data_IF_001582643036
#
_entry.id   IF_001582643036
#
_cell.length_a   1.000
_cell.length_b   1.000
_cell.length_c   1.000
_cell.angle_alpha   90.00
_cell.angle_beta   90.00
_cell.angle_gamma   90.00
#
_symmetry.space_group_name_H-M   'P 1'
#
loop_
_entity.id
_entity.type
_entity.pdbx_description
1 polymer ?
#
# COMPACT_ATOMS: atom_id res chain seq x y z
N UNK A 1 -4.96 -10.80 -4.77
CA UNK A 1 -5.22 -11.05 -2.82
C UNK A 1 -6.91 -10.03 -3.27
N UNK A 2 -7.82 -10.70 -2.14
CA UNK A 2 -9.08 -10.25 -1.89
C UNK A 2 -9.46 -9.98 -0.09
N UNK A 3 -9.78 -8.29 0.48
CA UNK A 3 -10.03 -8.05 1.78
C UNK A 3 -11.34 -7.79 1.61
N UNK A 4 -12.38 -8.14 2.91
CA UNK A 4 -13.52 -7.49 3.43
C UNK A 4 -12.99 -6.42 4.65
N UNK A 5 -13.39 -5.08 4.97
CA UNK A 5 -13.42 -4.68 5.55
C UNK A 5 -14.72 -4.46 6.50
N UNK A 6 -15.01 -5.12 7.47
CA UNK A 6 -16.09 -5.35 8.12
C UNK A 6 -16.31 -4.17 9.00
N UNK A 7 -17.19 -3.16 8.89
CA UNK A 7 -17.73 -2.08 9.79
C UNK A 7 -18.15 -2.56 11.09
N UNK A 8 -17.97 -2.08 12.40
CA UNK A 8 -18.14 -2.71 13.72
C UNK A 8 -18.51 -0.58 14.00
N UNK A 9 -19.46 0.13 14.51
CA UNK A 9 -19.76 1.08 14.91
C UNK A 9 -18.61 2.09 15.05
N UNK A 10 -17.50 1.90 15.54
CA UNK A 10 -16.23 3.31 15.02
C UNK A 10 -15.15 2.41 14.13
N UNK A 11 -15.12 1.23 14.39
CA UNK A 11 -13.90 0.42 13.93
C UNK A 11 -13.86 -0.28 12.53
N UNK A 12 -13.14 -0.99 11.86
CA UNK A 12 -12.95 -1.77 10.90
C UNK A 12 -11.95 -2.87 10.77
N UNK A 13 -12.38 -3.94 10.91
CA UNK A 13 -11.90 -5.44 10.97
C UNK A 13 -11.53 -5.76 9.39
N UNK A 14 -10.29 -5.85 9.57
CA UNK A 14 -9.62 -6.27 8.54
C UNK A 14 -10.25 -8.28 8.31
N UNK A 15 -10.55 -8.39 7.39
CA UNK A 15 -10.73 -9.92 6.86
C UNK A 15 -10.57 -10.00 5.60
N UNK A 16 -9.93 -11.86 5.38
CA UNK A 16 -9.30 -12.46 4.06
C UNK A 16 -10.74 -12.43 3.49
N UNK A 17 -10.92 -12.11 1.90
CA UNK A 17 -12.19 -12.54 1.15
C UNK A 17 -11.43 -13.95 0.58
N UNK A 18 -12.71 -14.99 1.10
CA UNK A 18 -13.06 -15.90 0.31
C UNK A 18 -14.51 -16.36 -0.09
N UNK A 19 -14.54 -17.42 -0.54
CA UNK A 19 -15.70 -17.81 -1.18
C UNK A 19 -16.75 -17.64 0.08
N UNK A 20 -16.66 -18.19 1.32
CA UNK A 20 -17.70 -18.13 2.38
C UNK A 20 -18.01 -17.21 2.64
N UNK A 21 -16.88 -16.10 2.83
CA UNK A 21 -16.94 -14.99 3.34
C UNK A 21 -17.25 -14.28 2.51
N UNK A 22 -17.32 -14.00 1.52
CA UNK A 22 -17.96 -13.46 -0.09
C UNK A 22 -19.27 -12.98 0.26
N UNK A 23 -20.09 -14.35 0.59
CA UNK A 23 -21.75 -14.55 0.46
C UNK A 23 -22.15 -13.67 2.02
N UNK A 24 -21.33 -13.24 2.53
CA UNK A 24 -21.83 -12.74 4.20
C UNK A 24 -21.61 -11.01 4.20
N UNK A 25 -20.90 -10.25 3.37
CA UNK A 25 -21.09 -9.06 2.88
C UNK A 25 -21.93 -8.27 2.84
N UNK A 26 -22.05 -7.36 4.42
CA UNK A 26 -22.99 -6.22 4.37
C UNK A 26 -23.14 -4.71 4.15
N UNK A 27 -24.56 -4.57 3.61
CA UNK A 27 -24.62 -3.31 2.81
C UNK A 27 -23.73 -1.93 3.75
N UNK A 28 -22.63 -1.96 5.42
CA UNK A 28 -22.11 -1.59 5.76
C UNK A 28 -20.73 -1.72 5.39
N UNK A 29 -20.30 -2.76 4.78
CA UNK A 29 -19.50 -3.60 4.84
C UNK A 29 -18.25 -3.03 3.24
N UNK A 30 -17.11 -2.70 3.30
CA UNK A 30 -15.86 -2.69 2.10
C UNK A 30 -15.73 -3.79 1.44
N UNK A 31 -15.77 -3.98 0.15
CA UNK A 31 -15.01 -5.22 -0.68
C UNK A 31 -13.79 -4.83 -1.44
N UNK A 32 -12.55 -4.90 -1.22
CA UNK A 32 -11.23 -4.87 -1.82
C UNK A 32 -11.35 -6.55 -2.65
N UNK A 33 -11.61 -5.79 -3.70
CA UNK A 33 -11.16 -7.18 -4.80
C UNK A 33 -9.25 -7.35 -5.86
N UNK A 34 -8.93 -6.01 -5.28
CA UNK A 34 -7.86 -5.85 -6.06
C UNK A 34 -6.82 -4.43 -5.13
N UNK A 35 -5.56 -3.95 -6.59
CA UNK A 35 -5.55 -2.67 -5.64
C UNK A 35 -5.80 -1.87 -6.22
N UNK A 36 -6.31 -1.67 -7.40
CA UNK A 36 -7.17 -0.67 -7.83
C UNK A 36 -8.46 -0.04 -7.06
N UNK A 37 -9.07 -1.08 -6.45
CA UNK A 37 -9.83 -0.89 -5.48
C UNK A 37 -9.55 -0.36 -4.70
N UNK A 38 -8.77 -1.00 -3.92
CA UNK A 38 -7.96 -0.56 -2.53
C UNK A 38 -7.50 1.32 -2.97
N UNK A 39 -6.80 1.74 -3.45
CA UNK A 39 -6.24 2.92 -4.44
C UNK A 39 -7.71 3.64 -4.62
N UNK A 40 -8.81 3.55 -5.21
CA UNK A 40 -9.38 4.39 -5.54
C UNK A 40 -10.51 4.72 -4.47
N UNK A 41 -10.67 3.23 -3.34
CA UNK A 41 -11.36 3.72 -2.16
C UNK A 41 -10.72 4.44 -1.02
N UNK A 42 -9.32 4.54 -1.08
CA UNK A 42 -8.32 5.35 -0.32
C UNK A 42 -8.03 6.61 -1.05
N UNK A 43 -8.37 6.83 -2.35
CA UNK A 43 -8.88 8.33 -2.94
C UNK A 43 -9.80 9.03 -2.65
N UNK A 44 -10.99 8.26 -1.95
CA UNK A 44 -12.46 8.48 -1.92
C UNK A 44 -12.69 8.66 -0.65
N UNK A 45 -11.78 8.86 0.45
CA UNK A 45 -11.76 8.40 1.97
C UNK A 45 -11.24 9.61 2.32
N UNK A 46 -11.59 10.16 3.50
CA UNK A 46 -11.31 11.28 4.29
C UNK A 46 -10.18 10.75 5.59
N UNK A 47 -9.03 11.62 5.34
CA UNK A 47 -8.10 11.27 6.56
C UNK A 47 -8.18 10.65 7.48
N UNK A 48 -8.82 11.94 7.85
CA UNK A 48 -9.44 11.59 9.65
C UNK A 48 -10.32 10.31 10.23
N UNK A 49 -10.94 9.34 9.58
CA UNK A 49 -11.91 8.30 9.38
C UNK A 49 -11.34 7.29 9.91
N UNK A 50 -11.61 6.51 10.82
CA UNK A 50 -11.56 4.89 11.05
C UNK A 50 -11.53 4.21 9.74
N UNK A 51 -11.64 4.46 8.45
CA UNK A 51 -12.00 3.66 7.60
C UNK A 51 -10.41 3.84 6.68
N UNK A 52 -9.68 5.41 6.89
CA UNK A 52 -8.34 5.60 6.18
C UNK A 52 -7.21 4.77 7.31
N UNK A 53 -7.50 4.48 8.30
CA UNK A 53 -6.63 3.49 9.12
C UNK A 53 -6.85 2.09 8.59
N UNK A 54 -7.60 1.59 8.46
CA UNK A 54 -8.01 0.09 7.84
C UNK A 54 -7.55 0.38 6.65
N UNK A 55 -7.74 1.05 5.88
CA UNK A 55 -7.02 1.28 4.31
C UNK A 55 -5.31 0.86 3.94
N UNK A 56 -5.29 1.67 5.04
CA UNK A 56 -3.58 1.83 5.31
C UNK A 56 -2.96 0.41 5.97
N UNK A 57 -4.07 -0.58 6.74
CA UNK A 57 -3.30 -1.55 6.98
C UNK A 57 -3.42 -2.72 5.94
N UNK A 58 -4.52 -2.15 5.30
CA UNK A 58 -4.46 -3.41 4.45
C UNK A 58 -3.46 -2.74 2.94
N UNK A 59 -3.32 -1.54 2.86
CA UNK A 59 -2.11 -1.43 2.21
C UNK A 59 -0.55 -1.83 2.64
N UNK A 60 -0.35 -1.50 3.80
CA UNK A 60 0.84 -2.27 4.33
C UNK A 60 0.87 -3.94 3.85
N UNK A 61 -0.47 -4.93 4.12
CA UNK A 61 -0.58 -6.08 3.78
C UNK A 61 0.20 -6.15 2.69
N UNK A 62 -0.40 -5.58 1.13
CA UNK A 62 -0.10 -5.47 -0.19
C UNK A 62 1.22 -5.13 -0.20
N UNK A 63 1.67 -4.17 0.40
CA UNK A 63 3.37 -4.23 0.73
C UNK A 63 4.29 -4.67 0.66
N UNK A 64 4.09 -5.83 1.42
CA UNK A 64 4.25 -6.98 2.28
C UNK A 64 4.29 -8.16 1.12
N UNK A 65 3.88 -8.13 -0.18
CA UNK A 65 3.67 -8.93 -1.08
C UNK A 65 3.02 -8.63 -2.58
N UNK A 66 3.85 -7.76 -3.44
CA UNK A 66 3.97 -6.88 -4.49
C UNK A 66 3.57 -7.93 -5.65
N UNK A 67 3.37 -8.97 -5.81
CA UNK A 67 3.16 -10.11 -7.07
C UNK A 67 2.26 -10.20 -7.05
N UNK A 68 0.96 -9.89 -6.41
CA UNK A 68 -0.07 -9.90 -6.47
C UNK A 68 -0.78 -8.40 -7.62
N UNK A 69 0.39 -7.57 -7.87
CA UNK A 69 -0.14 -5.96 -7.97
C UNK A 69 -0.06 -6.16 -9.34
N UNK A 70 -1.21 -5.82 -10.47
CA UNK A 70 -1.35 -5.94 -11.21
C UNK A 70 -0.52 -4.90 -12.38
N UNK A 71 -0.58 -3.94 -12.10
CA UNK A 71 0.00 -2.71 -13.04
C UNK A 71 1.14 -1.68 -12.63
N UNK A 72 2.12 -1.21 -13.15
CA UNK A 72 3.08 -0.55 -12.10
C UNK A 72 2.32 0.81 -11.73
N UNK A 73 1.40 1.19 -12.40
CA UNK A 73 0.29 2.30 -11.56
C UNK A 73 -0.04 2.19 -10.33
N UNK A 74 -0.88 0.98 -9.68
CA UNK A 74 -1.12 0.76 -8.85
C UNK A 74 0.43 0.44 -7.82
N UNK A 75 1.60 -0.04 -7.98
CA UNK A 75 2.54 0.07 -7.45
C UNK A 75 3.13 1.49 -7.02
N UNK A 76 3.32 2.43 -8.16
CA UNK A 76 2.97 3.69 -8.02
C UNK A 76 2.43 4.57 -6.87
N UNK A 77 0.90 3.90 -7.03
CA UNK A 77 0.04 4.55 -6.54
C UNK A 77 0.21 3.94 -4.77
N UNK A 78 0.50 2.33 -4.51
CA UNK A 78 0.81 2.50 -3.14
C UNK A 78 2.14 3.11 -2.71
N UNK A 79 2.96 2.98 -3.29
CA UNK A 79 4.53 3.57 -2.63
C UNK A 79 3.85 5.32 -2.18
N UNK A 80 3.40 5.81 -3.43
CA UNK A 80 3.08 7.33 -3.17
C UNK A 80 2.64 7.35 -2.05
N UNK A 81 1.25 6.42 -1.56
CA UNK A 81 0.34 6.70 -0.56
C UNK A 81 1.31 6.46 0.73
N UNK A 82 2.37 5.49 0.72
CA UNK A 82 3.11 5.29 1.71
C UNK A 82 4.29 6.29 1.99
N UNK A 83 4.67 6.57 1.10
CA UNK A 83 5.69 8.38 1.51
C UNK A 83 4.68 9.34 1.89
N UNK A 84 3.37 9.81 1.16
CA UNK A 84 2.62 11.07 1.69
C UNK A 84 2.82 10.60 3.70
N UNK A 85 1.79 9.55 3.65
CA UNK A 85 1.76 9.19 4.84
C UNK A 85 2.68 9.35 5.94
N UNK A 86 4.45 9.16 5.54
CA UNK A 86 5.53 9.33 6.11
C UNK A 86 5.95 10.75 6.20
N UNK A 87 5.30 11.66 5.56
CA UNK A 87 5.75 12.73 4.87
C UNK A 87 7.32 13.17 4.42
N UNK A 88 6.86 11.85 3.65
CA UNK A 88 8.14 12.10 2.48
C UNK A 88 7.63 12.43 1.42
N UNK A 89 8.75 13.27 1.02
CA UNK A 89 8.57 14.08 -0.29
C UNK A 89 9.33 13.56 -1.42
N UNK A 90 9.02 12.82 -2.57
CA UNK A 90 10.29 12.44 -3.85
C UNK A 90 10.33 13.53 -4.38
N UNK A 91 10.42 14.57 -4.50
CA UNK A 91 10.69 15.83 -5.10
C UNK A 91 11.22 15.60 -6.04
N UNK A 92 10.41 14.48 -7.61
CA UNK A 92 10.81 14.07 -8.80
C UNK A 92 11.95 13.22 -8.70
N UNK A 93 12.79 12.71 -7.73
CA UNK A 93 13.43 11.56 -7.82
C UNK A 93 12.07 10.60 -8.68
N UNK A 94 13.32 9.43 -8.24
CA UNK A 94 12.44 8.15 -8.77
C UNK A 94 12.53 7.16 -7.24
N UNK A 95 12.13 6.12 -7.26
CA UNK A 95 12.00 5.11 -5.91
C UNK A 95 13.32 4.91 -5.99
N UNK A 96 14.16 4.66 -6.47
CA UNK A 96 15.77 3.59 -5.98
C UNK A 96 15.92 5.20 -5.81
N UNK A 97 16.36 6.44 -6.24
CA UNK A 97 16.94 8.03 -5.79
C UNK A 97 16.17 8.11 -4.19
N UNK A 98 14.83 7.78 -4.25
CA UNK A 98 14.80 8.31 -2.96
C UNK A 98 15.08 7.12 -1.81
N UNK A 99 15.09 6.18 -2.40
CA UNK A 99 15.68 4.57 -0.92
C UNK A 99 17.19 5.25 -1.01
N UNK A 100 17.78 5.05 -2.00
CA UNK A 100 19.23 5.92 -1.38
C UNK A 100 19.11 7.06 -0.66
N UNK A 101 18.22 8.31 -0.88
CA UNK A 101 18.35 9.45 -0.19
C UNK A 101 17.92 9.10 1.12
N UNK A 102 16.98 7.95 1.59
CA UNK A 102 16.57 8.16 2.92
C UNK A 102 17.79 7.22 3.39
N UNK A 103 18.28 6.04 2.95
CA UNK A 103 19.34 4.68 3.65
C UNK A 103 20.81 6.23 3.94
N UNK A 104 20.61 7.24 3.52
CA UNK A 104 22.00 7.96 3.62
C UNK A 104 21.77 8.81 4.63
N UNK A 105 20.47 9.24 4.90
CA UNK A 105 19.77 10.09 6.25
C UNK A 105 20.05 8.77 7.53
N UNK A 106 19.71 7.98 7.12
CA UNK A 106 19.86 7.06 8.35
C UNK A 106 21.48 6.89 8.72
N UNK A 107 22.25 6.44 7.51
CA UNK A 107 23.50 6.22 7.85
C UNK A 107 24.22 7.71 8.29
N UNK A 108 23.85 8.59 8.46
CA UNK A 108 24.58 10.02 8.93
C UNK A 108 23.75 10.61 10.55
N UNK A 109 22.81 9.82 10.55
CA UNK A 109 21.90 9.83 11.60
C UNK A 109 22.49 8.76 12.71
N UNK A 110 22.99 7.42 12.49
CA UNK A 110 22.76 6.12 13.05
C UNK A 110 21.70 5.73 13.44
N UNK A 111 20.67 5.97 12.57
CA UNK A 111 19.65 5.49 13.03
C UNK A 111 19.05 4.42 11.71
N UNK A 112 17.99 3.97 12.23
CA UNK A 112 17.06 2.77 11.75
C UNK A 112 15.48 3.67 11.19
N UNK A 113 15.23 5.04 10.98
CA UNK A 113 14.10 5.59 10.98
C UNK A 113 13.48 5.06 9.75
N UNK A 114 14.35 5.07 8.40
CA UNK A 114 13.19 5.03 7.51
C UNK A 114 13.42 3.61 6.89
N UNK A 115 14.22 2.31 7.50
CA UNK A 115 14.71 0.79 7.09
C UNK A 115 13.35 0.23 6.63
N UNK A 116 12.32 0.29 6.79
CA UNK A 116 10.92 -0.48 6.44
C UNK A 116 10.81 0.21 5.16
N UNK A 117 10.73 1.67 4.82
CA UNK A 117 10.49 2.27 3.89
C UNK A 117 11.23 1.90 2.83
N UNK A 118 12.34 2.00 3.05
CA UNK A 118 13.73 1.60 1.95
C UNK A 118 13.45 0.42 1.48
N UNK A 119 12.81 -0.57 2.26
CA UNK A 119 12.77 -2.03 1.96
C UNK A 119 11.46 -2.07 0.97
N UNK A 120 10.38 -1.56 1.45
CA UNK A 120 8.81 -0.96 0.29
C UNK A 120 9.39 -0.37 -1.35
N UNK A 121 10.13 0.44 -1.06
CA UNK A 121 10.74 1.10 -2.67
C UNK A 121 11.20 0.63 -3.09
N UNK A 122 12.59 -0.53 -2.72
CA UNK A 122 13.09 -1.50 -3.13
C UNK A 122 12.38 -2.57 -4.16
N UNK A 123 11.94 -3.39 -2.91
CA UNK A 123 10.59 -4.13 -3.66
C UNK A 123 10.03 -3.94 -4.60
N UNK A 124 9.02 -2.61 -4.62
CA UNK A 124 8.49 -2.09 -5.57
C UNK A 124 9.23 -1.19 -6.82
N UNK A 125 10.42 -1.80 -6.93
CA UNK A 125 11.68 -1.24 -7.61
C UNK A 125 11.80 -2.39 -8.60
N UNK A 126 12.32 -3.60 -8.07
CA UNK A 126 12.00 -4.81 -8.19
C UNK A 126 10.71 -5.51 -8.70
N UNK A 127 9.93 -5.48 -8.84
CA UNK A 127 8.66 -6.06 -9.41
C UNK A 127 8.13 -5.29 -10.46
N UNK A 128 8.69 -3.69 -10.68
CA UNK A 128 8.31 -3.16 -11.61
C UNK A 128 9.01 -3.07 -12.38
N UNK A 129 10.63 -3.68 -12.38
CA UNK A 129 11.63 -4.42 -13.34
C UNK A 129 11.54 -5.41 -13.72
N UNK A 130 10.36 -6.61 -13.22
CA UNK A 130 9.71 -7.64 -13.59
C UNK A 130 8.41 -7.62 -14.31
N UNK A 131 7.85 -6.37 -14.04
CA UNK A 131 6.63 -6.63 -14.99
C UNK A 131 7.27 -5.71 -16.16
N UNK A 132 8.45 -5.40 -16.34
CA UNK A 132 8.81 -4.85 -18.01
C UNK A 132 9.40 -5.59 -18.47
N UNK A 133 9.99 -6.85 -17.80
CA UNK A 133 10.51 -7.86 -18.33
C UNK A 133 9.41 -8.89 -18.90
N UNK A 134 8.20 -9.03 -18.22
CA UNK A 134 7.15 -9.89 -18.29
C UNK A 134 6.29 -9.50 -19.78
N UNK A 135 6.21 -7.98 -20.39
CA UNK A 135 5.61 -7.19 -20.80
C UNK A 135 6.37 -7.21 -22.18
N UNK A 136 7.80 -7.94 -22.50
CA UNK A 136 8.84 -8.39 -23.74
C UNK A 136 8.20 -9.38 -24.29
#
# INVERSE_FOLDING_TARGET
>A
MRFILRASANEFRIEACNSETASTIAAEDYLIEDTDSLLRLYVATERDTPLFNALQAVRNTVLEDLDEVATPAEVYGLIHWLLSDKGIRAEGASLEETADRLSDIDIAADSDQYTDIIFHLKDAVDRLYEMELDDL
#
